data_IF_924596690712
#
_entry.id   IF_924596690712
#
_cell.length_a   1.000
_cell.length_b   1.000
_cell.length_c   1.000
_cell.angle_alpha   90.00
_cell.angle_beta   90.00
_cell.angle_gamma   90.00
#
_symmetry.space_group_name_H-M   'P 1'
#
loop_
_entity.id
_entity.type
_entity.pdbx_description
1 polymer ?
#
# COMPACT_ATOMS: atom_id res chain seq x y z
N UNK A 1 -50.08 23.60 57.68
CA UNK A 1 -49.31 24.06 56.75
C UNK A 1 -49.60 25.52 56.46
N UNK A 2 -48.57 26.11 58.08
CA UNK A 2 -48.00 27.06 57.93
C UNK A 2 -48.72 28.22 57.96
N UNK A 3 -50.43 28.31 58.27
CA UNK A 3 -51.36 29.23 58.41
C UNK A 3 -51.48 29.42 59.88
N UNK A 4 -51.01 30.28 60.08
CA UNK A 4 -51.49 30.93 61.45
C UNK A 4 -52.55 32.11 61.34
N UNK A 5 -53.44 32.03 62.78
CA UNK A 5 -55.02 32.67 62.95
C UNK A 5 -54.93 33.81 62.97
N UNK A 6 -54.89 34.45 62.03
CA UNK A 6 -54.95 36.31 62.20
C UNK A 6 -56.39 37.11 62.52
N UNK A 7 -56.83 38.22 62.94
CA UNK A 7 -57.75 38.72 62.72
C UNK A 7 -57.49 39.87 61.46
N UNK A 8 -58.50 39.46 60.48
CA UNK A 8 -58.58 40.43 59.30
C UNK A 8 -59.95 41.15 59.04
N UNK A 9 -59.93 42.42 58.15
CA UNK A 9 -61.65 42.80 58.25
C UNK A 9 -61.04 44.41 58.98
N UNK A 10 -61.99 45.21 58.36
CA UNK A 10 -62.20 46.60 59.14
C UNK A 10 -62.82 46.48 60.60
N UNK A 11 -61.80 46.36 61.88
CA UNK A 11 -62.47 46.32 63.08
C UNK A 11 -61.40 44.78 63.85
N UNK A 12 -61.03 44.41 63.19
CA UNK A 12 -60.38 43.01 63.44
C UNK A 12 -61.12 41.98 64.07
N UNK A 13 -62.82 41.70 63.60
CA UNK A 13 -63.70 41.02 64.58
C UNK A 13 -63.84 39.85 63.59
N UNK A 14 -63.06 39.32 62.43
CA UNK A 14 -62.92 38.17 61.50
C UNK A 14 -62.12 36.90 61.81
N UNK A 15 -62.06 36.09 62.31
CA UNK A 15 -61.07 35.13 62.31
C UNK A 15 -60.71 34.44 60.86
N UNK A 16 -59.50 35.11 60.11
CA UNK A 16 -59.04 34.88 59.21
C UNK A 16 -57.78 33.89 59.31
N UNK A 17 -57.23 33.23 58.01
CA UNK A 17 -56.10 32.24 58.35
C UNK A 17 -54.88 32.75 57.18
N UNK A 18 -53.84 33.71 57.68
CA UNK A 18 -52.91 34.14 56.69
C UNK A 18 -52.10 33.51 57.11
N UNK A 19 -51.29 33.29 55.50
CA UNK A 19 -49.77 32.61 55.04
C UNK A 19 -48.81 33.72 55.68
N UNK A 20 -47.92 33.23 56.43
CA UNK A 20 -46.62 33.88 56.66
C UNK A 20 -46.05 33.86 55.31
N UNK A 21 -45.68 35.58 55.11
CA UNK A 21 -44.95 36.09 54.11
C UNK A 21 -43.40 35.10 53.88
N UNK A 22 -42.42 34.93 55.06
CA UNK A 22 -41.69 34.12 55.31
C UNK A 22 -41.63 32.68 54.90
N UNK A 23 -42.98 31.92 54.94
CA UNK A 23 -42.92 30.47 54.18
C UNK A 23 -43.39 30.74 53.22
N UNK A 24 -44.14 31.72 52.65
CA UNK A 24 -44.57 31.80 51.24
C UNK A 24 -43.19 32.09 50.03
N UNK A 25 -42.38 32.88 51.09
CA UNK A 25 -40.92 33.09 50.32
C UNK A 25 -40.05 31.75 50.34
N UNK A 26 -40.22 30.85 51.39
CA UNK A 26 -39.18 29.66 51.36
C UNK A 26 -39.61 28.88 50.63
N UNK A 27 -40.91 28.27 50.33
CA UNK A 27 -41.58 27.70 49.15
C UNK A 27 -41.59 28.03 47.35
N UNK A 28 -41.30 29.76 47.64
CA UNK A 28 -40.96 30.00 45.92
C UNK A 28 -39.73 29.71 46.15
N UNK A 29 -38.71 30.28 47.05
CA UNK A 29 -37.17 29.57 47.06
C UNK A 29 -37.03 28.25 46.68
N UNK A 30 -37.45 27.39 47.71
CA UNK A 30 -37.68 25.87 47.12
C UNK A 30 -37.98 25.60 46.27
N UNK A 31 -39.26 25.65 45.18
CA UNK A 31 -39.37 25.46 43.70
C UNK A 31 -38.15 25.69 42.81
N UNK A 32 -37.48 27.08 43.12
CA UNK A 32 -36.80 27.89 42.03
C UNK A 32 -35.74 26.76 42.40
N UNK A 33 -35.10 26.19 43.24
CA UNK A 33 -34.00 25.49 43.68
C UNK A 33 -34.48 24.13 42.99
N UNK A 34 -35.57 23.77 43.24
CA UNK A 34 -35.50 21.97 42.53
C UNK A 34 -35.31 22.47 40.57
N UNK A 35 -36.61 23.15 40.54
CA UNK A 35 -36.55 23.88 38.69
C UNK A 35 -34.62 23.74 38.69
N UNK A 36 -34.13 24.53 39.28
CA UNK A 36 -32.51 24.75 38.72
C UNK A 36 -31.91 23.39 39.29
N UNK A 37 -32.33 22.91 40.11
CA UNK A 37 -31.42 21.06 40.29
C UNK A 37 -31.73 20.14 39.12
N UNK A 38 -32.95 20.14 38.18
CA UNK A 38 -33.75 19.78 37.36
C UNK A 38 -32.65 20.27 36.42
N UNK A 39 -32.83 21.52 35.95
CA UNK A 39 -32.07 21.95 35.03
C UNK A 39 -30.39 21.41 34.49
N UNK A 40 -30.06 21.58 35.98
CA UNK A 40 -28.26 20.77 35.52
C UNK A 40 -28.58 20.07 35.63
N UNK A 41 -29.43 18.80 35.96
CA UNK A 41 -29.31 17.34 35.72
C UNK A 41 -29.52 17.21 33.98
N UNK A 42 -30.54 17.65 33.59
CA UNK A 42 -30.70 17.63 32.07
C UNK A 42 -29.41 18.18 31.15
N UNK A 43 -28.77 19.28 31.77
CA UNK A 43 -27.42 19.92 31.47
C UNK A 43 -26.66 18.92 30.92
N UNK A 44 -26.69 17.65 32.45
CA UNK A 44 -25.44 17.00 32.74
C UNK A 44 -25.74 15.64 31.92
N UNK A 45 -27.19 15.51 31.62
CA UNK A 45 -27.50 14.40 30.55
C UNK A 45 -27.19 14.19 29.13
N UNK A 46 -27.73 15.70 29.24
CA UNK A 46 -27.38 15.94 27.31
C UNK A 46 -25.39 16.15 27.31
N UNK A 47 -25.02 16.15 28.45
CA UNK A 47 -23.44 16.28 28.01
C UNK A 47 -22.42 14.72 28.20
N UNK A 48 -23.42 14.30 28.77
CA UNK A 48 -22.97 12.47 28.75
C UNK A 48 -23.24 12.20 27.99
N UNK A 49 -24.59 12.07 27.09
CA UNK A 49 -24.79 11.87 26.02
C UNK A 49 -23.73 11.98 24.87
N UNK A 50 -23.82 13.28 24.62
CA UNK A 50 -22.87 13.56 23.67
C UNK A 50 -21.56 13.39 24.24
N UNK A 51 -20.64 13.33 24.88
CA UNK A 51 -19.66 12.45 25.57
C UNK A 51 -19.32 11.06 25.25
N UNK A 52 -21.01 10.43 25.64
CA UNK A 52 -20.52 8.95 24.81
C UNK A 52 -20.81 8.87 23.45
N UNK A 53 -21.10 9.68 22.70
CA UNK A 53 -21.39 9.52 21.68
C UNK A 53 -20.38 9.70 20.71
N UNK A 54 -19.56 10.56 21.09
CA UNK A 54 -18.02 10.90 21.03
C UNK A 54 -16.89 9.95 20.81
N UNK A 55 -17.30 9.29 21.78
CA UNK A 55 -16.18 8.10 22.52
C UNK A 55 -16.88 7.11 21.51
N UNK A 56 -17.83 6.69 21.50
CA UNK A 56 -18.37 5.84 20.69
C UNK A 56 -17.67 6.23 19.10
N UNK A 57 -18.20 7.10 18.65
CA UNK A 57 -17.37 6.78 17.46
C UNK A 57 -16.22 6.96 16.98
N UNK A 58 -15.43 7.53 18.17
CA UNK A 58 -13.76 6.81 18.33
C UNK A 58 -13.45 5.73 18.22
N UNK A 59 -14.08 4.90 18.81
CA UNK A 59 -13.64 3.50 18.98
C UNK A 59 -14.54 2.74 17.46
N UNK A 60 -15.44 3.39 17.33
CA UNK A 60 -15.64 3.03 15.61
C UNK A 60 -15.00 3.08 14.38
N UNK A 61 -14.36 4.66 14.60
CA UNK A 61 -13.02 4.73 13.69
C UNK A 61 -11.91 3.87 13.77
N UNK A 62 -11.64 3.51 15.02
CA UNK A 62 -10.60 3.01 15.09
C UNK A 62 -10.79 1.13 14.61
N UNK A 63 -11.81 0.62 14.92
CA UNK A 63 -12.40 -0.63 14.54
C UNK A 63 -12.53 -0.24 12.45
N UNK A 64 -13.03 0.71 12.62
CA UNK A 64 -13.08 0.80 11.01
C UNK A 64 -11.83 0.82 10.02
N UNK A 65 -10.81 1.61 10.75
CA UNK A 65 -9.80 2.16 10.25
C UNK A 65 -8.76 0.62 10.25
N UNK A 66 -8.90 -0.14 11.57
CA UNK A 66 -8.05 -1.39 11.78
C UNK A 66 -8.86 -2.18 10.73
N UNK A 67 -10.38 -2.54 10.47
CA UNK A 67 -10.96 -3.09 9.41
C UNK A 67 -10.46 -2.85 7.95
N UNK A 68 -10.49 -1.35 7.90
CA UNK A 68 -10.00 -1.50 6.27
C UNK A 68 -8.34 -1.35 5.97
N UNK A 69 -7.12 -1.38 7.24
CA UNK A 69 -6.15 -1.75 7.13
C UNK A 69 -5.70 -3.17 6.80
N UNK A 70 -6.36 -4.09 7.67
CA UNK A 70 -6.52 -5.47 7.36
C UNK A 70 -6.81 -5.31 6.03
N UNK A 71 -7.83 -4.98 5.48
CA UNK A 71 -8.46 -5.17 4.23
C UNK A 71 -7.72 -5.02 3.22
N UNK A 72 -6.92 -3.30 3.42
CA UNK A 72 -6.08 -3.75 2.44
C UNK A 72 -4.24 -4.19 2.36
N UNK A 73 -4.35 -4.60 3.73
CA UNK A 73 -2.93 -5.66 3.89
C UNK A 73 -3.07 -6.97 2.97
N UNK A 74 -4.99 -7.49 3.14
CA UNK A 74 -5.28 -9.04 2.70
C UNK A 74 -5.24 -8.68 1.14
N UNK A 75 -5.24 -7.73 0.36
CA UNK A 75 -5.62 -6.72 -0.67
C UNK A 75 -4.45 -6.77 -1.06
N UNK A 76 -3.11 -6.10 -0.38
CA UNK A 76 -1.76 -6.22 -0.66
C UNK A 76 -1.01 -7.51 -1.25
N UNK A 77 -1.65 -8.78 0.20
CA UNK A 77 -0.90 -10.00 -0.02
C UNK A 77 -1.60 -10.53 -1.13
N UNK A 78 -2.78 -10.56 -1.48
CA UNK A 78 -3.12 -10.82 -2.90
C UNK A 78 -2.91 -10.48 -4.20
N UNK A 79 -2.13 -9.03 -4.20
CA UNK A 79 -1.21 -8.76 -5.33
C UNK A 79 -0.03 -8.75 -5.20
N UNK A 80 0.56 -9.12 -4.35
CA UNK A 80 1.94 -9.68 -4.28
C UNK A 80 1.85 -11.21 -5.07
N UNK A 81 0.75 -12.39 -4.56
CA UNK A 81 0.87 -13.78 -4.64
C UNK A 81 0.55 -13.83 -6.20
N UNK A 82 -0.49 -12.31 -6.68
CA UNK A 82 -1.11 -12.34 -8.17
C UNK A 82 0.04 -11.93 -9.21
N UNK A 83 1.03 -11.18 -8.84
CA UNK A 83 2.42 -10.52 -9.13
C UNK A 83 2.88 -11.71 -10.16
N UNK A 84 3.24 -12.36 -8.84
CA UNK A 84 4.07 -13.74 -8.63
C UNK A 84 3.56 -15.00 -9.72
N UNK A 85 2.51 -15.06 -9.73
CA UNK A 85 1.77 -15.59 -10.92
C UNK A 85 1.80 -15.55 -12.56
N UNK A 86 2.17 -13.92 -12.74
CA UNK A 86 2.32 -13.41 -13.60
C UNK A 86 3.11 -13.80 -14.16
N UNK A 87 4.73 -13.33 -13.15
CA UNK A 87 5.71 -13.81 -13.77
C UNK A 87 6.22 -14.60 -13.85
N UNK A 88 5.83 -16.10 -13.69
CA UNK A 88 5.56 -17.37 -13.23
C UNK A 88 5.11 -18.17 -14.79
N UNK A 89 3.82 -17.39 -15.26
CA UNK A 89 3.19 -17.62 -16.34
C UNK A 89 3.81 -17.10 -17.63
N UNK A 90 4.53 -16.20 -17.59
CA UNK A 90 5.81 -15.51 -18.37
C UNK A 90 7.00 -16.51 -18.37
N UNK A 91 7.46 -16.50 -17.76
CA UNK A 91 8.85 -17.41 -17.60
C UNK A 91 8.32 -18.94 -18.08
N UNK A 92 7.07 -19.59 -17.32
CA UNK A 92 6.89 -20.75 -18.22
C UNK A 92 6.35 -20.36 -19.69
N UNK A 93 6.31 -19.35 -20.19
CA UNK A 93 6.09 -19.38 -21.97
C UNK A 93 7.33 -18.86 -22.44
N UNK A 94 8.31 -18.28 -21.96
CA UNK A 94 9.19 -18.31 -22.29
C UNK A 94 10.35 -20.26 -22.50
N UNK A 95 10.04 -20.69 -21.39
CA UNK A 95 10.44 -22.15 -21.28
C UNK A 95 9.91 -22.66 -22.65
N UNK A 96 8.27 -22.78 -22.85
CA UNK A 96 7.45 -23.17 -23.48
C UNK A 96 8.53 -22.96 -25.00
N UNK A 97 8.83 -21.71 -25.43
CA UNK A 97 9.37 -21.14 -26.44
C UNK A 97 11.18 -22.09 -26.69
N UNK A 98 11.27 -21.84 -25.23
CA UNK A 98 12.93 -22.62 -25.46
C UNK A 98 12.79 -23.86 -25.89
N UNK A 99 12.28 -24.60 -25.19
CA UNK A 99 11.52 -26.51 -25.57
C UNK A 99 11.47 -26.44 -26.93
N UNK A 100 10.84 -25.90 -27.43
CA UNK A 100 9.80 -25.83 -29.15
C UNK A 100 11.57 -25.54 -29.80
N UNK A 101 12.09 -24.62 -29.54
CA UNK A 101 13.33 -24.32 -30.47
C UNK A 101 14.50 -25.22 -30.05
N UNK A 102 14.80 -25.78 -29.27
CA UNK A 102 15.78 -27.18 -28.63
C UNK A 102 15.12 -28.51 -29.23
N UNK A 103 13.65 -28.36 -29.40
CA UNK A 103 13.50 -29.66 -30.55
C UNK A 103 13.47 -29.62 -31.66
N UNK A 104 13.51 -28.61 -32.40
CA UNK A 104 13.82 -28.41 -33.72
C UNK A 104 15.29 -28.81 -33.59
N UNK A 105 16.48 -28.20 -33.27
CA UNK A 105 17.94 -28.67 -32.91
C UNK A 105 18.17 -30.32 -33.17
N UNK A 106 17.13 -30.55 -31.86
CA UNK A 106 17.57 -32.51 -31.73
C UNK A 106 16.99 -33.57 -32.68
N UNK A 107 15.77 -32.55 -33.87
CA UNK A 107 15.88 -33.59 -34.93
C UNK A 107 17.05 -33.84 -35.66
N UNK A 108 17.23 -32.84 -36.07
CA UNK A 108 18.97 -32.09 -36.87
C UNK A 108 19.86 -32.76 -36.22
N UNK A 109 20.21 -33.24 -35.34
CA UNK A 109 21.14 -33.84 -34.56
C UNK A 109 20.93 -35.12 -34.16
N UNK A 110 19.87 -35.79 -34.32
CA UNK A 110 19.20 -37.26 -33.90
C UNK A 110 19.46 -37.61 -35.73
N UNK A 111 18.90 -37.20 -36.59
CA UNK A 111 18.75 -37.17 -37.81
C UNK A 111 19.95 -37.92 -38.13
N UNK A 112 21.31 -36.65 -38.14
CA UNK A 112 22.61 -36.82 -38.39
C UNK A 112 23.34 -38.28 -37.85
N UNK A 113 22.91 -38.22 -36.07
CA UNK A 113 23.55 -39.17 -35.37
C UNK A 113 23.07 -40.61 -36.21
N UNK A 114 21.66 -40.76 -36.74
CA UNK A 114 21.45 -42.14 -37.40
C UNK A 114 22.09 -41.89 -38.21
N UNK A 115 22.58 -41.60 -39.11
CA UNK A 115 22.59 -41.76 -40.77
C UNK A 115 24.48 -41.75 -40.78
N UNK A 116 24.97 -40.97 -39.48
CA UNK A 116 26.58 -41.83 -39.26
C UNK A 116 26.17 -42.97 -38.06
N UNK A 117 25.56 -43.72 -37.93
CA UNK A 117 25.42 -44.98 -37.14
C UNK A 117 25.05 -45.92 -38.27
N UNK A 118 24.57 -45.18 -39.33
CA UNK A 118 23.98 -46.35 -40.64
C UNK A 118 24.82 -46.86 -41.01
N UNK A 119 25.83 -45.72 -41.35
CA UNK A 119 27.03 -46.06 -42.16
C UNK A 119 28.11 -47.17 -41.08
N UNK A 120 28.07 -46.60 -39.82
CA UNK A 120 28.63 -47.64 -39.49
C UNK A 120 28.97 -48.79 -39.13
N UNK A 121 27.56 -48.99 -39.32
CA UNK A 121 26.99 -50.45 -38.89
C UNK A 121 26.57 -51.33 -40.21
N UNK A 122 26.67 -50.62 -41.30
CA UNK A 122 26.47 -51.10 -42.60
C UNK A 122 24.59 -51.22 -42.83
N UNK A 123 23.94 -50.64 -42.10
CA UNK A 123 22.74 -50.94 -42.58
C UNK A 123 22.42 -50.48 -43.45
N UNK A 124 21.50 -50.77 -44.05
CA UNK A 124 20.60 -50.48 -45.20
C UNK A 124 19.75 -49.03 -45.08
N UNK A 125 20.31 -48.30 -46.08
CA UNK A 125 19.90 -46.60 -45.96
C UNK A 125 18.65 -46.48 -45.50
N UNK A 126 17.72 -47.34 -46.33
CA UNK A 126 16.37 -46.92 -46.06
C UNK A 126 15.85 -47.47 -45.11
N UNK A 127 16.55 -48.96 -44.14
CA UNK A 127 16.11 -49.09 -42.94
C UNK A 127 16.44 -48.32 -41.59
N UNK A 128 17.42 -47.54 -42.26
CA UNK A 128 18.21 -46.65 -41.16
C UNK A 128 17.16 -45.49 -40.59
N UNK A 129 17.15 -45.03 -42.03
CA UNK A 129 16.06 -43.76 -42.13
C UNK A 129 14.80 -44.01 -41.71
N UNK A 130 14.26 -45.62 -41.85
CA UNK A 130 13.12 -45.91 -41.17
C UNK A 130 13.00 -46.00 -39.83
N UNK A 131 13.94 -46.06 -39.13
CA UNK A 131 14.34 -46.07 -37.72
C UNK A 131 14.27 -44.81 -37.01
N UNK A 132 15.05 -43.86 -37.88
CA UNK A 132 15.41 -42.59 -37.53
C UNK A 132 13.75 -42.09 -37.31
N UNK A 133 13.00 -42.14 -38.90
CA UNK A 133 11.50 -41.55 -38.55
C UNK A 133 10.35 -41.96 -37.74
N UNK A 134 10.81 -43.48 -37.10
CA UNK A 134 9.44 -43.91 -36.15
C UNK A 134 10.64 -43.18 -35.20
N UNK A 135 11.38 -43.63 -34.31
CA UNK A 135 12.09 -42.35 -33.08
C UNK A 135 11.87 -40.70 -33.02
N UNK A 136 12.36 -40.12 -34.17
CA UNK A 136 11.87 -39.05 -33.91
C UNK A 136 10.11 -38.69 -34.38
N UNK A 137 9.32 -39.53 -34.66
CA UNK A 137 7.67 -39.85 -34.63
C UNK A 137 7.63 -39.95 -33.39
N UNK A 138 7.70 -41.26 -32.49
CA UNK A 138 8.14 -41.21 -30.56
C UNK A 138 8.13 -39.85 -30.25
N UNK A 139 9.05 -39.37 -30.27
CA UNK A 139 9.40 -38.21 -29.93
C UNK A 139 8.72 -36.54 -29.70
N UNK A 140 8.28 -37.29 -30.80
CA UNK A 140 7.79 -35.94 -31.18
C UNK A 140 5.90 -35.80 -30.72
N UNK A 141 5.70 -36.69 -30.68
CA UNK A 141 4.05 -37.29 -30.20
C UNK A 141 4.74 -37.44 -28.68
N UNK A 142 5.20 -37.87 -28.18
CA UNK A 142 5.35 -37.16 -26.41
C UNK A 142 5.72 -36.39 -26.01
N UNK A 143 6.24 -35.01 -26.77
CA UNK A 143 6.75 -33.79 -27.07
C UNK A 143 5.14 -32.79 -26.91
N UNK A 144 4.41 -33.79 -28.06
CA UNK A 144 3.55 -32.66 -28.85
C UNK A 144 2.27 -32.68 -27.45
N UNK A 145 2.43 -33.90 -26.65
CA UNK A 145 1.45 -34.07 -25.69
C UNK A 145 1.80 -33.33 -24.11
N UNK A 146 3.52 -33.48 -24.39
CA UNK A 146 3.97 -32.17 -23.00
C UNK A 146 4.03 -31.23 -23.42
N UNK A 147 4.41 -30.56 -24.15
CA UNK A 147 3.50 -28.80 -24.77
C UNK A 147 2.25 -28.87 -24.73
N UNK A 148 0.96 -29.54 -25.15
CA UNK A 148 -0.15 -29.69 -24.62
C UNK A 148 -0.40 -29.44 -23.40
N UNK A 149 0.29 -30.18 -22.62
CA UNK A 149 0.13 -30.27 -20.98
C UNK A 149 0.84 -28.80 -19.89
N UNK A 150 2.03 -28.55 -20.42
CA UNK A 150 2.24 -27.12 -20.22
C UNK A 150 1.34 -25.61 -20.80
N UNK A 151 1.17 -26.36 -22.36
CA UNK A 151 0.67 -24.78 -22.42
C UNK A 151 -1.33 -25.00 -21.99
N UNK A 152 -1.85 -26.19 -21.24
CA UNK A 152 -2.87 -26.12 -20.53
C UNK A 152 -2.25 -25.39 -19.19
N UNK A 153 -1.32 -25.39 -18.51
CA UNK A 153 -1.11 -24.92 -17.26
C UNK A 153 -0.66 -23.52 -17.46
N UNK A 154 -0.49 -22.96 -18.94
CA UNK A 154 -0.36 -21.68 -18.98
C UNK A 154 -1.24 -20.49 -19.00
N UNK A 155 -2.01 -21.32 -20.09
CA UNK A 155 -3.19 -21.05 -20.67
C UNK A 155 -4.17 -20.59 -19.05
N UNK A 156 -4.48 -22.07 -17.99
CA UNK A 156 -4.55 -21.13 -17.14
C UNK A 156 -4.43 -20.69 -16.14
N UNK A 157 -2.55 -20.13 -15.64
CA UNK A 157 -1.96 -19.26 -15.03
C UNK A 157 -2.81 -17.92 -16.23
N UNK A 158 -2.45 -17.90 -16.83
CA UNK A 158 -3.23 -16.25 -17.56
C UNK A 158 -4.74 -16.24 -17.49
N UNK A 159 -5.35 -17.10 -17.41
CA UNK A 159 -7.08 -17.06 -17.05
C UNK A 159 -7.28 -16.92 -15.34
N UNK A 160 -6.44 -16.56 -14.52
CA UNK A 160 -6.13 -16.79 -13.01
C UNK A 160 -6.12 -15.25 -13.22
N UNK A 161 -4.50 -15.11 -13.97
CA UNK A 161 -4.30 -12.96 -14.27
C UNK A 161 -5.39 -12.98 -14.89
N UNK A 162 -6.09 -13.21 -15.50
CA UNK A 162 -6.95 -11.68 -16.71
C UNK A 162 -8.37 -12.13 -15.50
N UNK A 163 -8.73 -13.02 -14.31
CA UNK A 163 -9.78 -12.54 -13.43
C UNK A 163 -8.85 -11.90 -12.49
N UNK A 164 -7.71 -12.06 -11.84
CA UNK A 164 -6.73 -11.07 -10.60
C UNK A 164 -7.00 -9.68 -11.15
N UNK A 165 -6.41 -9.83 -12.47
CA UNK A 165 -6.94 -7.87 -13.19
C UNK A 165 -8.11 -7.60 -13.46
N UNK A 166 -9.52 -8.34 -13.14
CA UNK A 166 -10.39 -7.73 -12.95
C UNK A 166 -11.25 -7.39 -11.79
N UNK A 167 -10.63 -8.33 -10.86
CA UNK A 167 -10.83 -8.18 -8.92
C UNK A 167 -10.02 -6.85 -8.76
N UNK A 168 -9.08 -6.75 -9.24
CA UNK A 168 -8.14 -5.05 -8.94
C UNK A 168 -8.78 -4.17 -9.29
N UNK A 169 -9.79 -4.22 -10.51
CA UNK A 169 -10.28 -3.01 -10.82
C UNK A 169 -11.63 -2.57 -10.04
N UNK A 170 -11.66 -3.88 -9.38
CA UNK A 170 -13.79 -4.12 -8.93
C UNK A 170 -13.01 -3.38 -7.01
N UNK A 171 -11.83 -3.59 -6.58
CA UNK A 171 -11.53 -3.66 -5.30
C UNK A 171 -10.85 -1.87 -5.22
N UNK A 172 -10.12 -1.90 -6.19
CA UNK A 172 -9.38 -0.50 -5.97
C UNK A 172 -10.72 0.40 -5.94
N UNK A 173 -11.88 0.36 -7.04
CA UNK A 173 -12.85 0.81 -7.15
C UNK A 173 -13.93 1.12 -6.11
N UNK A 174 -13.93 -0.37 -5.11
CA UNK A 174 -14.49 -0.03 -4.08
C UNK A 174 -13.80 0.72 -2.92
N UNK A 175 -12.35 0.37 -2.82
CA UNK A 175 -11.61 1.17 -2.51
C UNK A 175 -11.47 2.84 -1.99
N UNK A 176 -11.27 3.15 -3.34
CA UNK A 176 -11.88 4.14 -3.76
C UNK A 176 -12.69 5.43 -3.61
N UNK A 177 -14.16 4.65 -3.62
CA UNK A 177 -15.45 4.67 -2.67
C UNK A 177 -15.58 4.93 -1.63
N UNK A 178 -15.10 4.21 -0.54
CA UNK A 178 -14.79 4.19 0.53
C UNK A 178 -14.16 5.62 0.92
N UNK A 179 -13.13 5.24 0.28
CA UNK A 179 -12.39 6.21 0.78
C UNK A 179 -12.93 8.25 1.00
N UNK A 180 -13.54 7.54 -0.51
CA UNK A 180 -14.66 9.51 -0.52
C UNK A 180 -15.71 9.42 -0.02
N UNK A 181 -16.49 8.07 0.35
CA UNK A 181 -17.31 8.01 1.44
C UNK A 181 -16.95 8.86 2.34
N UNK A 182 -15.72 8.41 3.27
CA UNK A 182 -14.84 8.72 4.79
C UNK A 182 -14.65 10.04 4.73
N UNK A 183 -13.91 10.78 3.43
CA UNK A 183 -13.41 11.64 3.92
C UNK A 183 -14.69 12.77 3.52
N UNK A 184 -16.43 12.57 3.28
CA UNK A 184 -17.92 12.90 2.99
C UNK A 184 -17.70 13.12 4.47
N UNK A 185 -17.54 12.04 5.46
CA UNK A 185 -18.08 11.48 6.54
C UNK A 185 -17.00 13.21 7.70
N UNK A 186 -15.91 13.28 6.97
CA UNK A 186 -15.15 13.72 7.70
C UNK A 186 -15.53 15.53 7.74
N UNK A 187 -15.90 16.01 6.37
CA UNK A 187 -16.21 16.92 6.30
C UNK A 187 -17.60 17.55 6.53
N UNK A 188 -18.26 16.69 6.71
CA UNK A 188 -19.67 16.40 7.61
C UNK A 188 -19.13 17.12 8.96
N UNK A 189 -18.90 16.20 9.67
CA UNK A 189 -18.48 16.42 10.75
C UNK A 189 -17.73 17.71 11.37
N UNK A 190 -17.23 17.99 10.61
CA UNK A 190 -16.27 19.80 10.46
C UNK A 190 -17.45 20.68 10.27
N UNK A 191 -18.31 20.63 9.76
CA UNK A 191 -19.59 21.31 9.20
C UNK A 191 -20.32 21.37 10.12
N UNK A 192 -21.00 20.26 10.70
CA UNK A 192 -21.57 20.29 12.02
C UNK A 192 -20.99 21.31 13.69
N UNK A 193 -19.83 21.65 13.12
CA UNK A 193 -19.31 22.82 14.13
C UNK A 193 -18.57 21.54 15.31
N UNK A 194 -18.19 20.19 14.74
CA UNK A 194 -16.81 19.82 15.48
C UNK A 194 -15.91 20.44 15.69
N UNK A 195 -15.48 20.57 16.86
CA UNK A 195 -14.49 22.16 17.24
C UNK A 195 -13.03 20.89 16.77
N UNK A 196 -12.44 21.62 15.68
CA UNK A 196 -10.89 21.04 15.36
C UNK A 196 -10.51 20.32 16.25
N UNK A 197 -9.85 18.69 16.37
CA UNK A 197 -9.39 18.19 16.92
C UNK A 197 -7.76 18.80 17.29
N UNK A 198 -7.91 19.16 17.90
CA UNK A 198 -6.59 20.23 19.00
C UNK A 198 -6.12 18.76 19.02
N UNK A 199 -5.49 17.52 18.41
CA UNK A 199 -4.60 16.53 18.44
C UNK A 199 -3.39 17.71 19.59
N UNK A 200 -3.66 15.99 20.99
CA UNK A 200 -2.54 17.05 22.03
C UNK A 200 -1.58 17.94 22.23
N UNK A 201 -2.10 19.26 22.19
CA UNK A 201 -1.02 19.99 21.80
C UNK A 201 -0.16 20.21 23.11
N UNK A 202 0.45 18.89 24.04
CA UNK A 202 1.27 18.46 24.81
C UNK A 202 2.81 18.79 24.08
N UNK A 203 2.93 19.68 23.08
CA UNK A 203 4.45 20.13 22.68
C UNK A 203 5.04 20.46 24.12
N UNK A 204 5.59 19.55 24.91
CA UNK A 204 6.45 19.56 25.60
C UNK A 204 7.63 19.11 24.91
N UNK A 205 8.20 20.68 24.64
CA UNK A 205 9.95 20.45 24.09
C UNK A 205 10.61 20.62 25.50
N UNK A 206 10.95 19.18 25.76
CA UNK A 206 11.92 19.11 26.22
C UNK A 206 13.20 19.11 25.29
N UNK A 207 13.72 20.67 25.70
CA UNK A 207 15.33 20.75 25.31
C UNK A 207 16.61 19.71 25.51
N UNK A 208 17.14 19.23 24.67
CA UNK A 208 18.65 19.06 24.67
C UNK A 208 18.95 17.64 25.28
N UNK A 209 19.49 16.72 23.98
CA UNK A 209 20.72 15.90 23.83
C UNK A 209 20.81 15.01 24.78
N UNK A 210 20.01 14.22 25.23
CA UNK A 210 20.52 13.12 26.01
C UNK A 210 19.20 11.25 26.08
N UNK A 211 19.71 10.82 24.58
CA UNK A 211 18.69 9.76 23.91
C UNK A 211 19.72 8.70 23.94
N UNK A 212 20.14 8.00 24.89
CA UNK A 212 20.58 7.02 24.10
C UNK A 212 20.98 5.93 25.75
N UNK A 213 20.40 5.91 26.60
CA UNK A 213 20.20 4.85 27.78
C UNK A 213 19.15 4.77 28.21
N UNK A 214 18.54 4.06 28.30
CA UNK A 214 17.37 3.37 29.39
C UNK A 214 16.46 3.90 29.89
N UNK A 215 14.68 3.40 28.87
CA UNK A 215 13.63 2.98 29.81
C UNK A 215 13.03 2.15 29.04
N UNK A 216 12.84 0.72 28.99
CA UNK A 216 12.06 0.21 29.02
C UNK A 216 10.71 0.00 30.06
N UNK A 217 9.56 0.50 29.71
CA UNK A 217 8.08 0.64 31.31
C UNK A 217 7.48 1.10 30.60
N UNK A 218 6.76 0.56 29.69
CA UNK A 218 5.56 1.19 29.22
C UNK A 218 4.92 0.98 27.55
N UNK A 219 4.44 -0.55 28.33
CA UNK A 219 3.66 -1.42 27.21
C UNK A 219 2.40 -1.07 26.75
N UNK A 220 2.27 0.08 26.41
CA UNK A 220 1.35 0.49 25.37
C UNK A 220 1.30 -0.20 24.30
N UNK A 221 0.83 -0.64 23.38
CA UNK A 221 0.59 -1.57 22.38
C UNK A 221 0.80 -0.15 20.94
N UNK A 222 1.41 0.71 21.54
CA UNK A 222 1.53 1.25 19.60
C UNK A 222 0.99 0.08 18.70
N UNK A 223 -0.03 -0.12 18.40
CA UNK A 223 -0.29 -0.57 17.10
C UNK A 223 -0.05 0.54 15.92
N UNK A 224 1.17 0.03 15.23
CA UNK A 224 1.89 0.21 14.35
C UNK A 224 1.45 0.60 13.44
N UNK A 225 0.46 1.94 12.92
CA UNK A 225 0.10 2.56 11.68
C UNK A 225 0.79 1.92 10.72
N UNK A 226 0.17 0.44 10.21
CA UNK A 226 0.60 0.44 9.30
C UNK A 226 1.15 1.02 7.55
N UNK A 227 0.09 1.73 7.90
CA UNK A 227 0.40 3.06 6.47
C UNK A 227 1.41 4.14 7.02
N UNK A 228 1.27 3.96 7.97
CA UNK A 228 3.03 4.91 8.29
C UNK A 228 4.51 4.33 8.01
N UNK A 229 4.51 2.94 8.34
CA UNK A 229 5.60 2.13 7.58
C UNK A 229 5.74 1.81 5.96
N UNK A 230 4.53 2.08 5.63
CA UNK A 230 4.21 1.71 4.34
C UNK A 230 4.73 3.19 3.37
N UNK A 231 4.31 4.32 3.97
CA UNK A 231 4.52 5.81 3.41
C UNK A 231 5.90 6.09 3.92
N UNK A 232 6.81 5.35 5.14
CA UNK A 232 7.86 5.58 5.20
C UNK A 232 8.83 4.68 4.01
N UNK A 233 8.84 3.88 4.10
CA UNK A 233 9.43 3.33 2.26
C UNK A 233 8.69 4.35 0.93
N UNK A 234 7.89 4.72 0.70
CA UNK A 234 6.84 5.63 -0.13
C UNK A 234 8.18 6.83 0.09
N UNK A 235 8.62 7.79 1.10
CA UNK A 235 9.46 9.00 1.14
C UNK A 235 10.78 8.23 1.13
N UNK A 236 10.90 7.40 1.82
CA UNK A 236 12.31 7.30 1.33
C UNK A 236 12.87 6.71 -0.19
N UNK A 237 11.66 6.25 -0.90
CA UNK A 237 12.27 6.26 -2.48
C UNK A 237 12.00 7.65 -3.22
N UNK A 238 10.86 8.01 -2.66
CA UNK A 238 11.00 9.29 -3.27
C UNK A 238 12.30 10.13 -3.27
N UNK A 239 12.58 10.34 -1.60
CA UNK A 239 14.19 11.02 -1.43
C UNK A 239 15.18 10.88 -2.47
N UNK A 240 15.72 9.16 -2.33
CA UNK A 240 16.42 8.84 -3.11
C UNK A 240 16.37 9.54 -4.73
N UNK A 241 15.42 9.38 -5.23
CA UNK A 241 14.99 9.68 -6.48
C UNK A 241 14.97 11.45 -6.97
N UNK A 242 14.54 12.20 -5.92
CA UNK A 242 14.95 13.52 -5.53
C UNK A 242 16.30 13.66 -5.69
N UNK A 243 16.98 12.96 -5.16
CA UNK A 243 18.48 13.25 -4.73
C UNK A 243 19.11 12.97 -6.07
N UNK A 244 19.01 12.42 -6.85
CA UNK A 244 19.07 12.06 -8.09
C UNK A 244 18.86 12.97 -9.44
N UNK A 245 17.68 13.25 -9.38
CA UNK A 245 17.18 13.75 -10.38
C UNK A 245 16.70 15.51 -10.18
N UNK A 246 17.12 15.85 -9.28
CA UNK A 246 16.65 17.44 -8.68
C UNK A 246 17.43 18.34 -9.35
N UNK A 247 18.39 17.97 -10.53
CA UNK A 247 18.98 19.00 -10.92
C UNK A 247 19.11 18.97 -12.37
N UNK A 248 19.78 18.26 -13.36
CA UNK A 248 20.37 18.47 -14.67
C UNK A 248 18.77 17.65 -15.40
N UNK A 249 18.53 16.32 -15.04
CA UNK A 249 17.06 15.70 -15.57
C UNK A 249 16.21 16.74 -15.39
N UNK A 250 15.50 17.35 -14.49
CA UNK A 250 14.41 17.76 -14.70
C UNK A 250 14.18 19.16 -15.44
N UNK A 251 15.71 19.46 -15.86
CA UNK A 251 15.66 21.09 -16.61
C UNK A 251 15.74 20.35 -18.07
N UNK A 252 16.47 19.34 -18.28
CA UNK A 252 16.16 18.79 -19.30
C UNK A 252 15.40 17.91 -20.38
N UNK A 253 15.06 16.73 -19.61
CA UNK A 253 13.91 15.43 -19.51
C UNK A 253 12.48 16.11 -19.70
N UNK A 254 12.31 16.85 -21.30
CA UNK A 254 10.96 17.80 -21.16
C UNK A 254 10.67 17.78 -22.74
N UNK A 255 9.32 17.83 -23.06
CA UNK A 255 9.25 17.86 -24.51
C UNK A 255 9.98 18.47 -25.54
N UNK A 256 10.53 18.02 -26.66
CA UNK A 256 11.52 18.65 -27.68
C UNK A 256 12.52 18.44 -27.22
N UNK A 257 13.04 17.98 -26.46
CA UNK A 257 14.39 16.90 -26.14
C UNK A 257 14.46 15.71 -27.16
N UNK A 258 15.39 15.56 -28.07
CA UNK A 258 15.75 14.33 -28.42
C UNK A 258 15.72 12.97 -27.88
N UNK A 259 16.62 13.00 -26.20
CA UNK A 259 16.57 11.62 -25.45
C UNK A 259 14.59 11.51 -24.62
N UNK A 260 14.13 12.61 -24.52
CA UNK A 260 12.62 12.73 -24.02
C UNK A 260 12.26 11.94 -24.82
N UNK A 261 12.15 12.20 -26.34
CA UNK A 261 11.22 11.27 -27.07
C UNK A 261 11.71 10.17 -27.81
N UNK A 262 13.10 9.87 -27.32
CA UNK A 262 13.32 8.49 -27.56
C UNK A 262 12.46 7.54 -26.42
N UNK A 263 12.54 8.39 -25.20
CA UNK A 263 12.13 7.40 -24.21
C UNK A 263 10.16 7.17 -24.59
N UNK A 264 9.81 8.03 -24.88
CA UNK A 264 8.34 8.47 -25.52
C UNK A 264 7.89 7.16 -26.80
N UNK A 265 9.14 7.24 -27.68
CA UNK A 265 8.61 6.12 -28.82
C UNK A 265 8.98 4.60 -27.86
N UNK A 266 9.88 4.65 -27.12
CA UNK A 266 10.21 3.29 -26.43
C UNK A 266 8.92 2.42 -25.35
N UNK A 267 8.44 3.61 -24.53
CA UNK A 267 6.87 3.95 -23.90
C UNK A 267 6.08 3.23 -24.89
N UNK A 268 5.83 3.89 -25.89
CA UNK A 268 4.91 3.60 -26.66
C UNK A 268 4.88 2.14 -27.08
N UNK A 269 6.18 1.38 -27.62
CA UNK A 269 6.47 0.21 -27.73
C UNK A 269 6.18 -0.65 -26.57
N UNK A 270 6.73 -0.55 -25.72
CA UNK A 270 6.18 -1.47 -24.49
C UNK A 270 4.96 -1.70 -24.23
N UNK A 271 4.01 -0.29 -24.63
CA UNK A 271 2.57 -0.53 -24.20
C UNK A 271 1.71 -1.01 -25.43
N UNK A 272 2.71 -1.24 -26.81
CA UNK A 272 2.20 -1.74 -28.39
C UNK A 272 1.58 -3.32 -28.01
N UNK A 273 0.89 -3.61 -29.28
CA UNK A 273 0.24 -5.52 -29.03
C UNK A 273 1.25 -5.84 -29.49
N UNK A 274 2.53 -5.69 -29.34
CA UNK A 274 3.82 -6.68 -29.72
C UNK A 274 4.78 -5.87 -28.49
N UNK A 275 4.40 -6.32 -27.51
CA UNK A 275 5.49 -6.19 -26.09
C UNK A 275 6.70 -6.52 -25.95
N UNK A 276 7.89 -5.93 -26.43
CA UNK A 276 9.43 -6.61 -26.69
C UNK A 276 9.64 -7.04 -25.33
N UNK A 277 10.44 -7.73 -24.61
CA UNK A 277 11.46 -8.57 -24.01
C UNK A 277 11.72 -7.49 -23.08
N UNK A 278 11.88 -7.38 -21.61
CA UNK A 278 12.76 -6.85 -20.67
C UNK A 278 14.26 -6.71 -21.50
N UNK A 279 14.60 -7.68 -21.88
CA UNK A 279 16.01 -7.89 -22.59
C UNK A 279 16.32 -6.78 -23.97
N UNK A 280 15.16 -7.41 -24.64
CA UNK A 280 14.77 -5.90 -25.91
C UNK A 280 14.50 -4.57 -25.44
N UNK A 281 14.04 -4.17 -24.13
CA UNK A 281 14.02 -3.05 -23.52
C UNK A 281 15.13 -2.40 -23.05
N UNK A 282 15.61 -3.13 -22.09
CA UNK A 282 17.38 -2.85 -21.38
C UNK A 282 17.89 -2.49 -22.64
N UNK A 283 18.44 -3.19 -23.65
CA UNK A 283 18.86 -3.06 -24.84
C UNK A 283 18.89 -1.59 -25.75
N UNK A 284 17.16 -1.39 -25.44
CA UNK A 284 17.03 -0.13 -25.93
C UNK A 284 17.45 1.34 -25.47
N UNK A 285 17.33 1.00 -23.94
CA UNK A 285 17.24 2.33 -22.80
C UNK A 285 18.89 2.46 -22.88
N UNK A 286 20.21 1.01 -23.27
CA UNK A 286 21.33 1.22 -23.48
C UNK A 286 21.51 2.35 -24.49
N UNK A 287 20.80 2.17 -25.76
CA UNK A 287 21.17 2.95 -27.01
C UNK A 287 20.64 4.50 -26.51
N UNK A 288 20.02 4.96 -25.78
CA UNK A 288 19.68 5.96 -25.41
C UNK A 288 20.70 6.79 -24.40
N UNK A 289 21.32 7.95 -24.72
CA UNK A 289 22.24 8.67 -24.36
C UNK A 289 21.56 9.66 -22.71
N UNK A 290 21.15 8.59 -21.88
CA UNK A 290 20.62 9.17 -20.27
C UNK A 290 21.53 9.86 -19.93
N UNK A 291 22.98 10.00 -20.05
CA UNK A 291 24.00 10.83 -19.75
C UNK A 291 23.92 12.18 -19.92
N UNK A 292 23.53 12.51 -21.04
CA UNK A 292 23.21 13.49 -21.60
C UNK A 292 22.45 14.54 -21.15
N UNK A 293 21.61 13.96 -20.61
CA UNK A 293 20.07 14.49 -19.91
C UNK A 293 20.83 14.66 -18.30
N UNK A 294 21.74 13.82 -17.42
CA UNK A 294 21.97 13.40 -16.75
C UNK A 294 21.30 12.51 -15.51
N UNK A 295 20.71 11.58 -16.45
CA UNK A 295 19.76 10.46 -16.05
C UNK A 295 20.39 9.33 -16.08
N UNK A 296 21.37 9.29 -16.38
CA UNK A 296 22.83 7.84 -16.25
C UNK A 296 22.07 6.83 -15.60
N UNK A 297 21.95 5.55 -15.62
CA UNK A 297 21.10 4.23 -14.93
C UNK A 297 21.94 3.89 -13.58
N UNK A 298 22.72 4.37 -13.71
CA UNK A 298 24.37 4.47 -12.41
C UNK A 298 24.31 2.66 -12.39
N UNK A 299 25.10 2.15 -11.71
CA UNK A 299 25.59 0.75 -11.56
C UNK A 299 24.82 0.33 -10.18
N UNK A 300 23.80 0.75 -9.74
CA UNK A 300 23.10 0.45 -8.36
C UNK A 300 21.43 0.49 -9.00
N UNK A 301 20.54 0.98 -10.10
CA UNK A 301 19.56 0.73 -9.94
C UNK A 301 19.03 -0.77 -10.27
N UNK A 302 18.39 -1.44 -9.37
CA UNK A 302 17.71 -3.20 -9.62
C UNK A 302 15.98 -2.18 -10.04
N UNK A 303 15.64 -1.87 -11.23
CA UNK A 303 14.63 -1.81 -11.58
C UNK A 303 14.57 -2.31 -12.45
N UNK A 304 13.12 -3.00 -12.97
CA UNK A 304 12.88 -3.50 -14.49
C UNK A 304 12.92 -2.41 -15.63
N UNK A 305 13.52 -3.20 -16.89
CA UNK A 305 13.68 -1.79 -17.12
C UNK A 305 12.59 -1.34 -17.78
N UNK A 306 11.04 -1.71 -18.35
CA UNK A 306 10.42 -0.77 -18.24
C UNK A 306 9.51 -0.21 -17.12
N UNK A 307 10.08 -0.16 -15.98
CA UNK A 307 9.43 0.80 -14.95
C UNK A 307 10.56 1.69 -14.88
N UNK A 308 12.01 1.63 -15.48
CA UNK A 308 12.99 2.55 -15.37
C UNK A 308 12.32 3.69 -16.71
N UNK A 309 12.05 3.06 -17.75
CA UNK A 309 11.17 4.06 -19.14
C UNK A 309 10.12 4.80 -18.42
N UNK A 310 9.35 4.44 -17.52
CA UNK A 310 8.78 5.02 -17.05
C UNK A 310 8.53 6.14 -15.96
N UNK A 311 9.53 5.61 -14.93
CA UNK A 311 9.80 6.87 -14.05
C UNK A 311 11.08 8.11 -14.70
N UNK A 312 11.56 7.59 -15.95
CA UNK A 312 12.36 8.46 -16.52
C UNK A 312 11.29 9.42 -17.28
N UNK A 313 10.08 9.12 -17.68
CA UNK A 313 9.18 10.12 -18.54
C UNK A 313 8.43 10.57 -17.54
N UNK A 314 7.64 10.24 -16.47
CA UNK A 314 7.37 10.93 -15.05
C UNK A 314 8.66 12.34 -14.77
N UNK A 315 9.66 12.14 -14.77
CA UNK A 315 10.12 13.38 -14.32
C UNK A 315 9.83 14.49 -14.37
N UNK A 316 9.46 15.01 -15.54
CA UNK A 316 8.82 16.25 -15.69
C UNK A 316 7.43 16.67 -15.24
N UNK A 317 6.92 15.74 -14.83
CA UNK A 317 5.43 15.87 -14.09
C UNK A 317 5.01 15.40 -12.92
N UNK A 318 6.05 15.13 -12.48
CA UNK A 318 5.94 14.58 -10.54
C UNK A 318 5.81 16.13 -10.17
N UNK A 319 5.02 16.39 -9.09
CA UNK A 319 4.92 16.96 -8.27
C UNK A 319 5.76 17.34 -7.06
N UNK A 320 6.88 17.56 -7.62
CA UNK A 320 8.09 17.14 -6.27
C UNK A 320 7.45 18.69 -5.29
N UNK A 321 7.70 19.83 -5.50
CA UNK A 321 7.04 20.72 -4.48
C UNK A 321 6.30 20.57 -3.31
N UNK A 322 4.79 19.34 -4.37
CA UNK A 322 3.73 18.95 -3.50
C UNK A 322 4.41 18.11 -2.71
N UNK A 323 4.81 17.34 -2.96
CA UNK A 323 5.54 15.85 -2.29
C UNK A 323 6.71 16.55 -1.24
N UNK A 324 7.30 17.16 -1.51
CA UNK A 324 7.53 17.98 -0.14
C UNK A 324 7.39 18.48 0.84
N UNK A 325 5.87 19.18 0.56
CA UNK A 325 5.04 19.65 0.95
C UNK A 325 4.12 18.65 1.99
N UNK A 326 4.00 17.98 1.42
CA UNK A 326 2.86 16.61 1.68
C UNK A 326 3.78 15.59 2.83
N UNK A 327 5.05 15.42 2.25
CA UNK A 327 6.04 14.78 3.06
C UNK A 327 6.22 15.49 4.84
N UNK A 328 6.13 17.18 4.33
CA UNK A 328 6.76 17.80 5.75
C UNK A 328 5.15 17.63 6.41
N UNK A 329 3.71 17.94 6.08
CA UNK A 329 3.02 17.87 6.63
C UNK A 329 2.61 17.02 7.35
N UNK A 330 3.02 15.65 6.88
CA UNK A 330 2.52 14.65 7.38
C UNK A 330 4.16 14.24 8.62
N UNK A 331 5.35 14.40 8.52
CA UNK A 331 5.68 14.31 9.34
C UNK A 331 5.81 15.29 10.47
N UNK A 332 5.29 16.42 10.23
CA UNK A 332 4.97 17.22 11.34
C UNK A 332 3.67 17.37 12.00
N UNK A 333 2.81 16.64 11.83
CA UNK A 333 1.44 15.20 12.30
C UNK A 333 0.29 16.62 11.90
N UNK A 334 0.68 17.16 10.86
CA UNK A 334 -0.70 18.41 10.39
C UNK A 334 -1.26 17.66 9.71
N UNK A 335 -0.76 16.19 8.67
CA UNK A 335 -1.95 15.60 8.47
C UNK A 335 -1.57 14.16 8.56
N UNK A 336 -2.44 13.50 8.89
CA UNK A 336 -2.60 11.93 8.85
C UNK A 336 -2.09 11.38 7.94
N UNK A 337 -1.81 9.55 8.18
CA UNK A 337 -1.18 8.77 7.02
C UNK A 337 -2.23 8.51 6.26
N UNK A 338 -3.85 8.23 6.78
CA UNK A 338 -4.62 8.21 5.71
C UNK A 338 -5.13 9.20 4.59
N UNK A 339 -4.76 10.36 5.02
CA UNK A 339 -5.42 12.00 3.90
C UNK A 339 -3.64 11.90 3.20
N UNK A 340 -2.34 11.53 3.96
CA UNK A 340 -0.85 11.39 2.98
C UNK A 340 -1.46 10.38 1.85
N UNK A 341 -1.68 9.21 2.15
CA UNK A 341 -1.88 8.07 1.33
C UNK A 341 -3.14 8.22 -0.01
N UNK A 342 -4.30 8.62 0.58
CA UNK A 342 -4.97 8.95 -0.15
C UNK A 342 -4.56 10.51 -1.23
N UNK A 343 -3.99 11.51 -1.00
CA UNK A 343 -3.28 12.01 -1.88
C UNK A 343 -2.30 11.32 -2.69
N UNK A 344 -1.22 10.44 -2.49
CA UNK A 344 -0.83 9.90 -3.15
C UNK A 344 -1.49 8.83 -4.12
N UNK A 345 -2.27 8.60 -4.03
CA UNK A 345 -3.02 7.35 -4.68
C UNK A 345 -4.06 8.15 -5.45
N UNK A 346 -4.27 9.47 -4.97
CA UNK A 346 -4.99 10.21 -6.10
C UNK A 346 -4.22 10.69 -7.53
N UNK A 347 -2.66 10.90 -7.23
CA UNK A 347 -1.64 11.53 -7.88
C UNK A 347 -1.50 10.30 -8.79
N UNK A 348 -1.14 8.74 -8.26
CA UNK A 348 -0.99 7.83 -8.98
C UNK A 348 -2.05 7.48 -10.30
N UNK A 349 -3.60 7.71 -10.06
CA UNK A 349 -4.26 7.66 -10.85
C UNK A 349 -4.23 8.41 -11.99
N UNK A 350 -3.88 9.74 -11.58
CA UNK A 350 -3.39 10.83 -12.54
C UNK A 350 -2.21 10.64 -13.17
N UNK A 351 -1.14 9.46 -12.95
CA UNK A 351 -0.56 9.31 -13.65
C UNK A 351 0.83 10.65 -13.51
N UNK A 352 0.91 10.68 -12.22
CA UNK A 352 1.88 11.68 -11.82
C UNK A 352 2.88 11.55 -10.72
N UNK A 353 2.71 9.81 -10.33
CA UNK A 353 3.56 8.98 -9.73
C UNK A 353 4.15 8.07 -10.21
N UNK A 354 5.64 7.56 -10.56
CA UNK A 354 5.46 6.44 -11.13
C UNK A 354 4.43 5.27 -10.14
N UNK A 355 4.45 3.81 -10.64
CA UNK A 355 3.44 2.58 -10.36
C UNK A 355 4.32 1.72 -8.80
N UNK A 356 5.76 1.81 -9.56
CA UNK A 356 6.63 1.20 -8.47
C UNK A 356 6.84 1.40 -7.02
N UNK A 357 6.63 2.86 -7.02
CA UNK A 357 6.78 3.58 -5.47
C UNK A 357 5.99 3.55 -4.67
N UNK A 358 4.65 3.02 -5.03
CA UNK A 358 3.64 2.69 -3.70
C UNK A 358 3.79 1.36 -3.52
N UNK A 359 4.47 0.32 -4.51
CA UNK A 359 4.52 -1.14 -3.84
C UNK A 359 5.78 -1.14 -2.90
N UNK A 360 6.88 -0.83 -3.58
CA UNK A 360 7.91 -0.60 -2.58
C UNK A 360 8.31 -0.42 -1.00
N UNK A 361 7.12 -0.11 -0.29
CA UNK A 361 6.36 0.47 0.89
C UNK A 361 6.87 -0.99 2.35
N UNK A 362 6.17 -2.06 0.71
CA UNK A 362 5.75 -3.37 1.25
C UNK A 362 7.21 -4.01 1.07
N UNK A 363 7.90 -4.31 0.24
CA UNK A 363 8.86 -4.75 0.16
C UNK A 363 10.78 -4.51 1.29
N UNK A 364 10.35 -3.71 1.90
CA UNK A 364 11.03 -2.73 3.13
C UNK A 364 10.66 -3.65 4.72
N UNK A 365 9.60 -4.09 4.52
CA UNK A 365 9.15 -5.13 5.72
C UNK A 365 9.38 -6.06 5.95
N UNK A 366 8.83 -6.65 4.60
CA UNK A 366 9.50 -8.12 3.92
C UNK A 366 10.69 -8.22 3.95
N UNK A 367 12.35 -7.29 4.06
CA UNK A 367 13.26 -7.46 3.79
C UNK A 367 13.86 -7.16 5.26
N UNK A 368 13.47 -6.48 5.87
CA UNK A 368 13.75 -6.47 7.04
C UNK A 368 13.48 -7.41 8.40
N UNK A 369 12.40 -8.17 8.20
CA UNK A 369 11.74 -9.37 8.46
C UNK A 369 12.73 -10.67 8.48
N UNK A 370 13.14 -10.79 7.22
CA UNK A 370 14.18 -11.90 6.64
C UNK A 370 15.63 -11.35 6.79
N UNK A 371 16.02 -10.49 6.99
CA UNK A 371 17.27 -9.82 7.92
C UNK A 371 16.94 -9.93 9.31
N UNK A 372 15.64 -10.15 10.12
CA UNK A 372 15.82 -10.30 11.56
C UNK A 372 16.15 -11.86 11.49
N UNK A 373 15.24 -12.57 10.51
CA UNK A 373 15.12 -13.96 10.66
C UNK A 373 16.29 -14.39 10.46
N UNK A 374 17.17 -14.02 9.96
CA UNK A 374 18.48 -14.71 9.65
C UNK A 374 19.27 -14.10 10.81
N UNK A 375 19.18 -12.70 11.51
CA UNK A 375 20.13 -12.86 12.66
C UNK A 375 19.55 -13.59 13.46
N UNK A 376 18.72 -14.28 13.85
CA UNK A 376 17.72 -15.30 15.03
C UNK A 376 18.72 -16.10 14.29
N UNK A 377 18.44 -16.57 13.21
CA UNK A 377 19.50 -18.47 12.87
C UNK A 377 20.48 -17.71 13.23
N UNK A 378 21.75 -16.88 12.81
CA UNK A 378 22.66 -16.88 13.09
C UNK A 378 23.30 -16.88 14.86
N UNK A 379 22.23 -16.24 15.67
CA UNK A 379 22.49 -15.84 17.29
C UNK A 379 22.34 -17.47 17.76
N UNK A 380 21.19 -18.00 17.29
CA UNK A 380 21.37 -19.58 17.63
C UNK A 380 22.07 -20.56 17.28
N UNK A 381 22.13 -20.50 16.11
CA UNK A 381 24.16 -21.22 15.48
C UNK A 381 25.16 -20.79 16.36
N UNK A 382 25.37 -19.59 16.98
CA UNK A 382 26.75 -19.02 17.63
C UNK A 382 25.80 -19.74 19.10
N UNK A 383 25.10 -19.75 19.11
CA UNK A 383 24.61 -19.73 21.06
C UNK A 383 24.87 -21.67 21.07
N UNK A 384 24.61 -22.56 19.86
CA UNK A 384 24.42 -23.94 19.86
C UNK A 384 26.38 -24.15 19.51
N UNK A 385 26.72 -23.86 19.13
CA UNK A 385 28.69 -23.97 19.20
C UNK A 385 29.00 -23.52 20.31
N UNK A 386 28.62 -22.25 21.29
CA UNK A 386 29.28 -22.39 22.53
C UNK A 386 28.63 -23.21 23.53
N UNK A 387 27.36 -24.07 23.47
CA UNK A 387 26.60 -24.80 24.33
C UNK A 387 27.50 -26.33 24.35
N UNK A 388 27.74 -26.31 22.88
CA UNK A 388 29.23 -28.11 22.57
C UNK A 388 30.17 -27.53 22.93
N UNK A 389 30.91 -26.51 22.80
CA UNK A 389 32.18 -26.44 23.70
C UNK A 389 32.73 -26.66 24.46
N UNK A 390 31.62 -26.36 25.67
CA UNK A 390 31.69 -25.95 26.88
C UNK A 390 30.62 -28.05 27.70
N UNK A 391 30.49 -28.67 26.93
CA UNK A 391 30.79 -29.82 27.50
C UNK A 391 31.69 -30.73 26.66
#
# INVERSE_FOLDING_TARGET
VGFEKSKIGSGDKELGYVIKRSRLRGLAVGSVAIVGVLAIVVVLTLFEVRFERRSFHRKLRKEEHHAASKLAQVEMELWSQYRDDIVESNEAQALLRSLNTSYASLQVRLQSTIDSAAKELNLNKDKATHLADLILHEVASMQQENVKHAKHLVDHLVSAGKHGASLERHVNRELVKDMEEEEKHIKEDEQEGGVPYDGPEGGHRLHGDHWLEGMHGGNETHESDHLKDLLEGFWFTFNDYESEFKDKPRSLLKDGHPVYQQLKDLQAKIHSPETPSEEEIGQALDKIDLSSVGAGLGSGRVLPPADIVEELLLIPKIPFEDLTALEKDWRGGAKDSVAVFGQLAEWHSQGLLPSGWLAQGVEKEELEEEKEEKREEEEGAKEAEKGTAAS
#
